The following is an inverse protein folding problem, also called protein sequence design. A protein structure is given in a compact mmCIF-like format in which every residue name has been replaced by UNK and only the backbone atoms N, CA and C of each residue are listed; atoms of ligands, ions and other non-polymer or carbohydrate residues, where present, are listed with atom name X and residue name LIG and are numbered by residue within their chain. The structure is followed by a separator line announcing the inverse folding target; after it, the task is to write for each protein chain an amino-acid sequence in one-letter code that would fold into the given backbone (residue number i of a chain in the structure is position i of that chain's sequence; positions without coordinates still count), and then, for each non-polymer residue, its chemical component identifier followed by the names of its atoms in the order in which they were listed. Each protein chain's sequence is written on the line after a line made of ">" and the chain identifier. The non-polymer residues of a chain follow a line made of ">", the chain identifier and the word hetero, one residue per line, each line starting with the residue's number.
data_IF_808468903688
#
_entry.id   IF_808468903688
#
_cell.length_a   1.000
_cell.length_b   1.000
_cell.length_c   1.000
_cell.angle_alpha   90.00
_cell.angle_beta   90.00
_cell.angle_gamma   90.00
#
_symmetry.space_group_name_H-M   'P 1'
#
loop_
_entity.id
_entity.type
_entity.pdbx_description
1 polymer ?
#
# COMPACT_ATOMS: atom_id res chain seq x y z
N UNK A 1 -4.12 46.26 16.34
CA UNK A 1 -5.09 45.59 15.24
C UNK A 1 -4.12 44.98 14.72
N UNK A 2 -3.72 43.24 15.38
CA UNK A 2 -3.10 42.39 14.27
C UNK A 2 -4.27 41.49 13.90
N UNK A 3 -4.60 41.26 13.24
CA UNK A 3 -5.07 39.58 12.73
C UNK A 3 -4.29 38.62 12.28
N UNK A 4 -3.87 37.42 13.08
CA UNK A 4 -3.34 36.46 12.82
C UNK A 4 -4.22 35.69 12.07
N UNK A 5 -4.24 35.05 10.81
CA UNK A 5 -4.40 34.54 9.83
C UNK A 5 -3.78 33.25 10.14
N UNK A 6 -4.68 32.28 11.03
CA UNK A 6 -4.29 30.87 11.19
C UNK A 6 -4.61 29.93 9.86
N UNK A 7 -3.49 30.50 9.19
CA UNK A 7 -2.86 29.45 8.27
C UNK A 7 -2.92 27.82 8.18
N UNK A 8 -4.12 27.05 8.61
CA UNK A 8 -4.35 25.80 8.42
C UNK A 8 -3.39 25.48 7.51
N UNK A 9 -1.92 25.04 7.75
CA UNK A 9 -1.30 24.00 7.41
C UNK A 9 -1.80 22.97 6.41
N UNK A 10 -1.92 23.40 5.11
CA UNK A 10 -2.91 22.04 4.10
C UNK A 10 -1.31 21.44 4.42
N UNK A 11 -1.55 20.32 5.11
CA UNK A 11 -0.27 18.61 5.11
C UNK A 11 0.00 18.39 3.46
N UNK A 12 1.11 18.48 3.39
CA UNK A 12 1.54 18.19 1.76
C UNK A 12 1.82 16.97 1.31
N UNK A 13 0.86 15.89 2.18
CA UNK A 13 0.33 14.99 1.55
C UNK A 13 -0.60 14.75 0.80
N UNK A 14 0.13 14.76 -0.62
CA UNK A 14 -0.56 14.13 -1.60
C UNK A 14 -1.55 13.32 -1.68
N UNK A 15 -2.71 13.21 -1.67
CA UNK A 15 -3.79 11.86 -1.09
C UNK A 15 -3.23 10.16 -2.41
N UNK A 16 -2.97 9.56 -1.22
CA UNK A 16 -2.32 8.90 -1.98
C UNK A 16 -3.73 7.64 -2.35
N UNK A 17 -3.73 7.80 -3.45
CA UNK A 17 -4.69 6.80 -4.15
C UNK A 17 -4.37 5.39 -4.03
N UNK A 18 -5.27 4.57 -3.20
CA UNK A 18 -5.18 3.30 -2.78
C UNK A 18 -4.62 2.52 -3.86
N UNK A 19 -4.34 1.52 -4.64
CA UNK A 19 -4.41 -0.08 -5.31
C UNK A 19 -5.61 -0.13 -5.65
N UNK A 20 -6.30 -0.37 -4.91
CA UNK A 20 -7.81 -0.56 -4.87
C UNK A 20 -8.81 0.24 -5.44
N UNK A 21 -8.38 1.73 -4.99
CA UNK A 21 -8.83 2.71 -5.86
C UNK A 21 -8.71 3.08 -7.27
N UNK A 22 -7.16 2.98 -7.44
CA UNK A 22 -6.77 2.89 -8.83
C UNK A 22 -7.19 1.98 -9.75
N UNK A 23 -7.35 0.70 -9.40
CA UNK A 23 -7.65 -0.15 -10.28
C UNK A 23 -9.24 -0.14 -10.18
N UNK A 24 -10.02 0.80 -9.61
CA UNK A 24 -11.74 0.84 -9.98
C UNK A 24 -11.99 2.04 -10.99
N UNK A 25 -10.99 2.91 -10.93
CA UNK A 25 -10.48 4.19 -11.57
C UNK A 25 -11.39 3.19 -13.26
N UNK A 26 -10.16 2.93 -13.49
CA UNK A 26 -9.29 1.91 -14.53
C UNK A 26 -10.29 1.29 -15.12
N UNK A 27 -11.18 0.22 -13.84
CA UNK A 27 -12.46 -0.85 -14.65
C UNK A 27 -13.54 0.40 -14.86
N UNK A 28 -13.43 1.02 -14.33
CA UNK A 28 -14.80 2.32 -14.63
C UNK A 28 -14.88 2.87 -15.72
N UNK A 29 -13.26 3.42 -16.43
CA UNK A 29 -13.25 3.94 -17.51
C UNK A 29 -13.18 2.84 -18.85
N UNK A 30 -12.76 1.27 -18.39
CA UNK A 30 -13.08 0.32 -19.41
C UNK A 30 -14.97 -0.23 -19.67
N UNK A 31 -15.59 0.09 -18.73
CA UNK A 31 -17.30 0.13 -18.70
C UNK A 31 -17.79 1.33 -19.31
N UNK A 32 -16.89 2.35 -19.27
CA UNK A 32 -17.63 3.69 -20.26
C UNK A 32 -17.47 3.37 -21.94
N UNK A 33 -16.32 3.31 -21.73
CA UNK A 33 -15.66 2.70 -23.50
C UNK A 33 -16.54 1.31 -23.62
N UNK A 34 -16.86 0.72 -23.19
CA UNK A 34 -17.71 -0.53 -23.58
C UNK A 34 -19.18 0.07 -23.73
N UNK A 35 -19.72 0.78 -22.67
CA UNK A 35 -21.24 1.48 -23.25
C UNK A 35 -20.86 2.45 -24.43
N UNK A 36 -20.20 3.59 -24.67
CA UNK A 36 -19.81 3.97 -26.16
C UNK A 36 -19.73 3.11 -27.14
N UNK A 37 -18.41 2.15 -26.58
CA UNK A 37 -18.94 1.34 -28.08
C UNK A 37 -20.28 0.66 -28.53
N UNK A 38 -21.01 0.29 -27.57
CA UNK A 38 -21.98 -0.69 -28.00
C UNK A 38 -23.32 0.31 -28.53
N UNK A 39 -23.12 1.81 -27.49
CA UNK A 39 -24.23 2.76 -28.62
C UNK A 39 -23.94 3.23 -30.12
N UNK A 40 -22.75 3.15 -30.29
CA UNK A 40 -22.16 3.83 -31.79
C UNK A 40 -21.79 2.55 -32.68
N UNK A 41 -22.14 1.31 -31.88
CA UNK A 41 -22.73 -0.31 -32.78
C UNK A 41 -21.11 -0.75 -32.99
N UNK A 42 -19.92 -0.33 -32.50
CA UNK A 42 -18.66 -1.04 -32.36
C UNK A 42 -18.26 -1.75 -31.44
N UNK A 43 -19.17 -2.05 -30.72
CA UNK A 43 -18.53 -2.95 -29.57
C UNK A 43 -18.38 -4.39 -30.17
N UNK A 44 -17.66 -5.47 -29.98
CA UNK A 44 -16.94 -6.20 -30.65
C UNK A 44 -16.25 -7.15 -29.56
N UNK A 45 -16.35 -8.42 -29.60
CA UNK A 45 -15.29 -9.64 -29.49
C UNK A 45 -13.92 -9.05 -28.67
N UNK A 46 -13.52 -8.66 -29.92
CA UNK A 46 -12.21 -8.47 -30.00
C UNK A 46 -12.11 -6.91 -29.33
N UNK A 47 -12.85 -5.53 -28.90
CA UNK A 47 -12.67 -4.85 -27.89
C UNK A 47 -13.18 -5.19 -26.58
N UNK A 48 -14.28 -6.12 -26.64
CA UNK A 48 -14.00 -6.77 -25.22
C UNK A 48 -12.36 -7.78 -24.81
N UNK A 49 -12.01 -8.35 -25.53
CA UNK A 49 -11.12 -8.92 -25.43
C UNK A 49 -10.09 -8.13 -24.80
N UNK A 50 -10.09 -7.12 -25.81
CA UNK A 50 -9.05 -5.87 -25.87
C UNK A 50 -9.15 -5.37 -24.07
N UNK A 51 -10.17 -4.83 -23.73
CA UNK A 51 -10.48 -4.55 -22.67
C UNK A 51 -10.12 -4.91 -21.54
N UNK A 52 -10.64 -6.32 -21.54
CA UNK A 52 -10.34 -7.72 -20.38
C UNK A 52 -8.71 -6.98 -20.35
N UNK A 53 -7.84 -7.40 -21.43
CA UNK A 53 -6.53 -7.36 -21.61
C UNK A 53 -5.83 -6.36 -21.15
N UNK A 54 -6.44 -5.16 -20.85
CA UNK A 54 -6.03 -3.54 -20.54
C UNK A 54 -6.21 -3.34 -18.90
N UNK A 55 -7.33 -4.35 -18.39
CA UNK A 55 -7.80 -4.16 -17.02
C UNK A 55 -6.77 -5.39 -16.47
N UNK A 56 -6.33 -6.26 -17.03
CA UNK A 56 -5.68 -7.56 -16.31
C UNK A 56 -4.08 -6.90 -16.32
N UNK A 57 -4.00 -6.22 -17.43
CA UNK A 57 -2.21 -5.55 -17.28
C UNK A 57 -2.01 -5.22 -16.09
N UNK A 58 -2.83 -3.75 -15.98
CA UNK A 58 -3.06 -3.06 -15.16
C UNK A 58 -3.00 -3.47 -13.81
N UNK A 59 -3.91 -3.98 -13.45
CA UNK A 59 -4.59 -4.75 -12.19
C UNK A 59 -3.32 -5.18 -11.90
N UNK A 60 -1.96 -6.31 -12.93
CA UNK A 60 -1.30 -7.29 -12.69
C UNK A 60 0.09 -5.83 -11.69
N UNK A 61 -0.09 -5.02 -12.50
CA UNK A 61 1.09 -3.76 -12.40
C UNK A 61 0.73 -3.28 -11.00
N UNK A 62 -0.44 -2.58 -10.49
CA UNK A 62 -0.71 -2.32 -9.43
C UNK A 62 -0.35 -3.19 -8.41
N UNK A 63 -0.61 -4.60 -8.67
CA UNK A 63 -0.80 -5.81 -7.71
C UNK A 63 1.15 -5.65 -6.96
N UNK A 64 1.83 -6.00 -8.59
CA UNK A 64 3.41 -5.44 -7.81
C UNK A 64 3.97 -4.58 -7.58
N UNK A 65 2.97 -3.06 -7.92
CA UNK A 65 3.49 -2.02 -6.84
C UNK A 65 3.34 -2.12 -5.30
N UNK A 66 2.21 -2.80 -4.91
CA UNK A 66 1.43 -2.73 -3.69
C UNK A 66 2.44 -4.11 -2.85
N UNK A 67 2.77 -4.87 -3.32
CA UNK A 67 3.88 -5.58 -2.75
C UNK A 67 5.43 -5.33 -2.55
N UNK A 68 5.77 -4.39 -3.75
CA UNK A 68 7.25 -3.88 -3.33
C UNK A 68 7.10 -2.75 -2.93
N UNK A 69 5.87 -2.29 -2.45
CA UNK A 69 6.14 -0.94 -1.35
C UNK A 69 5.74 -1.43 -0.28
N UNK A 70 4.80 -2.64 0.02
CA UNK A 70 4.32 -3.28 1.09
C UNK A 70 5.64 -3.83 1.91
N UNK A 71 6.40 -4.51 0.87
CA UNK A 71 7.79 -5.34 1.63
C UNK A 71 8.82 -4.14 1.64
N UNK A 72 8.95 -2.95 0.73
CA UNK A 72 9.84 -1.91 1.56
C UNK A 72 9.71 -1.04 2.44
N UNK A 73 8.01 -1.03 3.09
CA UNK A 73 7.71 -0.27 4.20
C UNK A 73 8.05 -1.65 5.60
N UNK A 74 7.97 -2.58 5.27
CA UNK A 74 7.81 -3.67 6.47
C UNK A 74 9.69 -4.11 6.81
N UNK A 75 10.52 -3.73 5.68
CA UNK A 75 11.83 -3.87 5.67
C UNK A 75 12.29 -2.54 6.68
N UNK A 76 11.82 -1.87 6.20
CA UNK A 76 12.16 -0.45 6.77
C UNK A 76 11.76 -0.56 7.97
N UNK A 77 10.88 -1.07 8.75
CA UNK A 77 10.51 -1.04 9.92
C UNK A 77 11.24 -2.21 10.63
N UNK A 78 11.27 -2.93 9.82
CA UNK A 78 12.50 -3.97 10.66
C UNK A 78 13.33 -4.00 10.96
N UNK A 79 14.47 -3.11 9.96
CA UNK A 79 15.93 -2.36 10.43
C UNK A 79 15.26 -1.29 11.13
N UNK A 80 14.94 -0.49 11.25
CA UNK A 80 14.41 0.07 12.52
C UNK A 80 14.08 -0.17 13.53
N UNK A 81 13.21 -1.49 14.08
CA UNK A 81 13.51 -2.06 14.82
C UNK A 81 14.50 -2.98 15.25
N UNK A 82 15.59 -3.40 14.57
CA UNK A 82 17.03 -3.59 15.22
C UNK A 82 17.90 -2.77 15.02
N UNK A 83 17.69 -1.99 14.48
CA UNK A 83 18.70 -0.25 14.93
C UNK A 83 18.46 0.48 16.15
N UNK A 84 16.92 0.10 16.92
CA UNK A 84 16.64 0.90 17.86
C UNK A 84 16.96 -0.15 18.76
N UNK A 85 16.91 -1.51 18.41
CA UNK A 85 17.10 -2.45 19.61
C UNK A 85 18.62 -2.58 19.95
N UNK A 86 19.43 -1.78 19.42
CA UNK A 86 20.80 -2.01 20.08
C UNK A 86 20.95 -1.12 21.68
N UNK A 87 19.65 -0.44 22.23
CA UNK A 87 19.98 0.24 23.44
C UNK A 87 19.17 -0.68 24.60
N UNK A 88 18.57 -1.67 23.75
CA UNK A 88 18.50 -3.61 24.55
C UNK A 88 19.14 -4.10 24.71
N UNK A 89 20.53 -4.30 25.25
CA UNK A 89 21.02 -5.91 24.71
C UNK A 89 20.48 -6.96 25.03
N UNK A 90 20.65 -7.95 24.28
CA UNK A 90 20.13 -9.48 24.90
C UNK A 90 20.09 -9.92 26.18
N UNK A 91 19.07 -9.44 27.14
CA UNK A 91 19.42 -10.43 28.46
C UNK A 91 19.57 -11.56 28.30
N UNK A 92 20.66 -11.95 28.26
CA UNK A 92 21.16 -13.93 28.73
C UNK A 92 20.11 -14.24 30.26
N UNK A 93 19.45 -14.75 30.03
CA UNK A 93 18.44 -14.66 31.69
C UNK A 93 19.48 -15.71 32.41
N UNK A 94 20.35 -15.63 33.15
CA UNK A 94 21.12 -16.37 33.92
C UNK A 94 20.02 -17.46 35.07
N UNK A 95 19.79 -18.55 34.41
CA UNK A 95 19.33 -19.07 35.73
C UNK A 95 19.94 -19.37 36.86
N UNK A 96 19.71 -18.69 38.04
CA UNK A 96 20.88 -19.01 39.14
C UNK A 96 20.63 -20.66 39.26
N UNK A 97 20.87 -21.15 39.57
CA UNK A 97 21.33 -22.58 40.05
C UNK A 97 21.81 -22.74 41.38
N UNK A 98 20.65 -22.35 42.16
CA UNK A 98 20.89 -22.28 43.53
C UNK A 98 20.18 -21.53 44.78
N UNK A 99 18.91 -22.30 44.85
CA UNK A 99 18.51 -22.54 46.42
C UNK A 99 18.21 -23.67 46.52
N UNK A 100 19.23 -24.61 46.98
CA UNK A 100 19.34 -25.85 47.81
C UNK A 100 18.33 -25.24 49.31
N UNK A 101 17.68 -26.08 49.91
CA UNK A 101 17.21 -25.59 51.46
C UNK A 101 18.02 -26.77 52.26
N UNK A 102 18.43 -26.04 53.01
CA UNK A 102 19.41 -26.68 54.34
C UNK A 102 18.19 -27.36 55.28
N UNK A 103 18.57 -28.43 55.66
CA UNK A 103 17.80 -29.02 56.82
C UNK A 103 17.27 -28.66 57.99
#
# INVERSE_FOLDING_TARGET
>A
MWSEGTGERVDGSEPVISAQERLADVMAAAVEVAAESGESGTYTAEVARTLTAVVGKVGARIAVEAETRGFRSGWGEAIALVAGGTEGGAQVLRMTSANAPEK
#
